data_IF_604664834589
#
_entry.id   IF_604664834589
#
_cell.length_a   1.000
_cell.length_b   1.000
_cell.length_c   1.000
_cell.angle_alpha   90.00
_cell.angle_beta   90.00
_cell.angle_gamma   90.00
#
_symmetry.space_group_name_H-M   'P 1'
#
loop_
_entity.id
_entity.type
_entity.pdbx_description
1 polymer ?
#
# COMPACT_ATOMS: atom_id res chain seq x y z
N UNK A 1 7.24 12.62 -28.28
CA UNK A 1 7.06 11.23 -27.01
C UNK A 1 6.70 10.56 -27.14
N UNK A 2 5.56 9.58 -27.79
CA UNK A 2 4.62 8.42 -28.20
C UNK A 2 5.56 7.33 -28.38
N UNK A 3 6.63 7.40 -29.10
CA UNK A 3 7.56 6.29 -29.40
C UNK A 3 8.24 5.87 -28.25
N UNK A 4 9.26 7.02 -27.85
CA UNK A 4 10.19 6.96 -27.16
C UNK A 4 9.31 6.33 -25.50
N UNK A 5 8.18 6.82 -25.17
CA UNK A 5 7.30 6.02 -24.08
C UNK A 5 6.74 4.33 -24.51
N UNK A 6 6.36 4.22 -25.52
CA UNK A 6 6.54 2.85 -26.21
C UNK A 6 8.09 1.78 -25.60
N UNK A 7 9.34 2.57 -26.29
CA UNK A 7 10.76 2.14 -26.33
C UNK A 7 10.68 1.18 -25.01
N UNK A 8 10.84 2.45 -24.11
CA UNK A 8 11.25 2.37 -22.62
C UNK A 8 10.42 1.15 -22.07
N UNK A 9 9.51 0.36 -22.03
CA UNK A 9 8.76 -0.21 -21.70
C UNK A 9 9.90 -2.15 -21.45
N UNK A 10 10.97 -1.88 -22.36
CA UNK A 10 11.99 -2.81 -22.65
C UNK A 10 13.40 -2.05 -22.00
N UNK A 11 13.94 -2.60 -21.23
CA UNK A 11 15.03 -2.33 -20.68
C UNK A 11 16.47 -2.23 -21.61
N UNK A 12 16.56 -3.23 -22.46
CA UNK A 12 17.58 -3.14 -23.71
C UNK A 12 17.61 -1.92 -24.54
N UNK A 13 16.25 -1.50 -24.48
CA UNK A 13 15.86 -0.23 -25.41
C UNK A 13 16.25 0.96 -24.33
N UNK A 14 15.84 1.01 -23.39
CA UNK A 14 16.57 1.96 -22.44
C UNK A 14 18.19 2.34 -22.49
N UNK A 15 18.65 1.11 -22.26
CA UNK A 15 20.26 1.11 -22.68
C UNK A 15 20.63 1.68 -24.00
N UNK A 16 19.87 1.26 -24.92
CA UNK A 16 20.12 2.01 -26.25
C UNK A 16 19.94 3.30 -26.43
N UNK A 17 19.05 4.01 -26.22
CA UNK A 17 18.25 5.15 -25.41
C UNK A 17 19.60 5.90 -25.38
N UNK A 18 20.09 5.77 -24.13
CA UNK A 18 20.96 6.16 -23.10
C UNK A 18 22.39 6.41 -23.97
N UNK A 19 23.07 5.56 -24.27
CA UNK A 19 24.03 5.13 -24.88
C UNK A 19 24.27 5.97 -26.78
N UNK A 20 22.76 6.61 -27.06
CA UNK A 20 22.87 7.35 -28.46
C UNK A 20 23.02 8.38 -27.82
N UNK A 21 24.30 8.87 -28.53
CA UNK A 21 24.83 10.19 -28.15
C UNK A 21 23.48 11.41 -28.55
N UNK A 22 23.34 12.51 -27.44
CA UNK A 22 22.52 13.08 -27.91
C UNK A 22 20.82 12.62 -28.00
N UNK A 23 20.47 11.88 -27.62
CA UNK A 23 19.20 11.12 -27.26
C UNK A 23 18.78 11.41 -25.91
N UNK A 24 19.27 11.53 -25.02
CA UNK A 24 19.07 11.99 -23.69
C UNK A 24 19.11 13.42 -23.71
N UNK A 25 20.07 13.92 -23.79
CA UNK A 25 19.60 15.65 -23.72
C UNK A 25 18.46 16.11 -24.35
N UNK A 26 17.98 15.74 -25.46
CA UNK A 26 16.63 15.88 -26.04
C UNK A 26 15.60 15.68 -25.69
N UNK A 27 15.67 14.42 -24.94
CA UNK A 27 14.20 13.77 -23.88
C UNK A 27 14.55 14.82 -22.77
N UNK A 28 15.67 15.09 -21.95
CA UNK A 28 15.50 16.28 -20.89
C UNK A 28 15.56 17.81 -21.16
N UNK A 29 15.92 17.79 -22.71
CA UNK A 29 15.48 19.24 -22.76
C UNK A 29 14.21 20.16 -22.07
N UNK A 30 13.06 19.63 -22.45
CA UNK A 30 11.67 20.28 -21.82
C UNK A 30 11.93 20.17 -19.99
N UNK A 31 12.31 18.94 -19.81
CA UNK A 31 12.75 19.08 -18.12
C UNK A 31 13.40 20.28 -17.94
N UNK A 32 14.74 20.76 -18.71
CA UNK A 32 15.53 22.00 -18.74
C UNK A 32 15.12 23.05 -18.74
N UNK A 33 14.00 23.40 -19.46
CA UNK A 33 13.06 24.80 -20.24
C UNK A 33 13.43 25.78 -19.19
N UNK A 34 13.76 26.83 -19.28
CA UNK A 34 14.18 28.33 -18.48
C UNK A 34 12.39 28.50 -18.39
N UNK A 35 11.54 28.31 -19.15
CA UNK A 35 10.24 28.25 -19.66
C UNK A 35 8.83 27.42 -19.10
N UNK A 36 9.52 26.17 -18.86
CA UNK A 36 8.47 25.12 -18.16
C UNK A 36 7.13 25.39 -18.11
N UNK A 37 7.48 26.21 -16.53
CA UNK A 37 6.29 26.55 -16.31
C UNK A 37 5.12 27.37 -16.66
N UNK A 38 5.76 28.29 -17.50
CA UNK A 38 5.01 29.30 -18.36
C UNK A 38 4.62 28.56 -19.47
N UNK A 39 5.19 27.46 -20.06
CA UNK A 39 4.76 26.76 -21.54
C UNK A 39 3.78 25.42 -21.29
N UNK A 40 4.35 24.97 -20.26
CA UNK A 40 2.76 24.13 -19.56
C UNK A 40 1.43 24.57 -19.64
N UNK A 41 1.39 26.03 -19.16
CA UNK A 41 -0.03 26.36 -19.06
C UNK A 41 -0.96 26.52 -20.81
N UNK A 42 0.21 26.16 -21.36
CA UNK A 42 -0.39 26.14 -23.04
C UNK A 42 -0.52 24.50 -23.05
N UNK A 43 -1.44 23.99 -23.10
CA UNK A 43 -2.34 22.67 -23.07
C UNK A 43 -1.06 21.81 -24.20
N UNK A 44 -0.85 22.13 -25.58
CA UNK A 44 -0.42 21.17 -26.28
C UNK A 44 1.76 21.11 -25.72
N UNK A 45 2.08 21.96 -24.69
CA UNK A 45 2.99 21.58 -24.22
C UNK A 45 3.26 20.43 -23.08
N UNK A 46 2.01 20.85 -22.28
CA UNK A 46 2.15 19.68 -20.98
C UNK A 46 2.14 18.22 -21.72
N UNK A 47 1.44 17.76 -22.55
CA UNK A 47 1.56 16.75 -22.87
C UNK A 47 2.74 16.25 -23.38
N UNK A 48 3.59 17.13 -24.34
CA UNK A 48 5.08 16.66 -24.41
C UNK A 48 6.10 16.39 -23.33
N UNK A 49 5.76 17.71 -21.86
CA UNK A 49 6.88 17.76 -20.88
C UNK A 49 6.20 15.94 -20.41
N UNK A 50 4.94 16.11 -20.41
CA UNK A 50 4.20 14.86 -19.61
C UNK A 50 4.58 13.47 -20.44
N UNK A 51 5.39 13.36 -21.67
CA UNK A 51 5.55 12.38 -22.26
C UNK A 51 7.27 12.30 -22.29
N UNK A 52 8.08 13.38 -21.43
CA UNK A 52 9.52 13.30 -21.38
C UNK A 52 9.35 12.59 -19.85
N UNK A 53 9.09 13.14 -19.31
CA UNK A 53 8.40 12.87 -17.71
C UNK A 53 8.92 11.43 -17.89
N UNK A 54 7.33 10.86 -18.12
CA UNK A 54 7.02 9.50 -18.38
C UNK A 54 8.68 8.80 -18.47
N UNK A 55 9.11 9.09 -19.61
CA UNK A 55 10.21 8.38 -20.52
C UNK A 55 11.64 8.82 -19.46
N UNK A 56 11.36 9.47 -18.91
CA UNK A 56 12.95 9.96 -17.77
C UNK A 56 12.48 8.92 -16.59
N UNK A 57 11.57 8.87 -16.06
CA UNK A 57 11.29 8.37 -15.08
C UNK A 57 11.43 7.01 -15.07
N UNK A 58 10.76 6.32 -16.13
CA UNK A 58 11.51 4.65 -16.91
C UNK A 58 12.91 4.79 -16.81
N UNK A 59 13.60 5.35 -17.41
CA UNK A 59 15.06 5.48 -17.38
C UNK A 59 15.59 5.74 -16.21
N UNK A 60 15.05 6.16 -15.44
CA UNK A 60 15.71 5.87 -13.75
C UNK A 60 15.64 4.71 -13.48
N UNK A 61 14.39 4.50 -13.12
CA UNK A 61 14.12 2.64 -12.94
C UNK A 61 14.93 1.70 -13.26
N UNK A 62 15.81 2.31 -14.76
CA UNK A 62 16.00 0.96 -15.17
C UNK A 62 17.52 0.69 -14.19
N UNK A 63 17.63 -1.02 -13.82
CA UNK A 63 18.83 -1.32 -12.73
C UNK A 63 19.67 -1.13 -13.92
N UNK A 64 20.77 -0.46 -13.42
CA UNK A 64 22.33 -0.71 -13.58
C UNK A 64 22.51 0.82 -14.06
N UNK A 65 23.78 0.46 -14.79
CA UNK A 65 24.44 2.17 -15.13
C UNK A 65 23.59 3.09 -15.83
N UNK A 66 22.50 2.57 -16.41
CA UNK A 66 21.90 3.55 -17.33
C UNK A 66 21.03 4.69 -16.46
N UNK A 67 20.00 3.87 -15.54
CA UNK A 67 19.47 4.39 -14.46
C UNK A 67 20.40 5.54 -13.59
N UNK A 68 21.01 5.17 -12.80
CA UNK A 68 22.38 6.06 -12.40
C UNK A 68 22.85 6.95 -12.94
N UNK A 69 23.12 6.89 -14.35
CA UNK A 69 23.89 7.94 -15.10
C UNK A 69 22.56 9.24 -15.38
N UNK A 70 21.65 8.67 -15.64
CA UNK A 70 20.60 9.61 -16.00
C UNK A 70 19.90 10.44 -14.68
N UNK A 71 19.92 9.74 -13.39
CA UNK A 71 20.21 10.00 -12.34
C UNK A 71 20.48 11.23 -12.05
N UNK A 72 22.34 10.95 -12.31
CA UNK A 72 23.15 11.99 -11.88
C UNK A 72 23.45 13.24 -12.76
N UNK A 73 22.68 13.50 -14.06
CA UNK A 73 22.47 14.01 -15.11
C UNK A 73 21.21 14.83 -14.12
N UNK A 74 20.22 14.56 -14.17
CA UNK A 74 19.17 15.60 -13.77
C UNK A 74 19.40 15.64 -11.82
N UNK A 75 20.25 14.97 -11.25
CA UNK A 75 20.44 15.81 -9.77
C UNK A 75 21.69 16.63 -10.18
N UNK A 76 22.00 16.71 -11.21
CA UNK A 76 23.56 17.76 -11.34
C UNK A 76 22.90 18.87 -11.73
N UNK A 77 21.71 18.82 -12.52
CA UNK A 77 21.20 19.89 -13.18
C UNK A 77 20.40 21.00 -11.80
N UNK A 78 20.72 22.03 -11.50
CA UNK A 78 19.92 22.73 -10.56
C UNK A 78 18.68 23.57 -11.35
N UNK A 79 18.50 23.91 -12.23
CA UNK A 79 17.42 24.07 -13.74
C UNK A 79 16.39 23.07 -13.91
N UNK A 80 16.90 21.81 -13.98
CA UNK A 80 15.87 20.03 -13.77
C UNK A 80 15.20 20.19 -12.86
N UNK A 81 16.06 20.47 -11.07
CA UNK A 81 15.89 20.12 -9.93
C UNK A 81 14.85 21.11 -9.14
N UNK A 82 15.00 22.35 -10.02
CA UNK A 82 14.27 23.86 -9.67
C UNK A 82 12.70 23.15 -10.28
N UNK A 83 12.97 23.22 -11.81
CA UNK A 83 11.23 23.15 -12.55
C UNK A 83 11.11 21.40 -12.08
N UNK A 84 11.67 21.15 -11.33
CA UNK A 84 10.45 19.75 -10.31
C UNK A 84 9.77 20.23 -9.53
N UNK A 85 11.03 21.45 -8.66
CA UNK A 85 10.18 21.45 -7.32
C UNK A 85 8.89 22.63 -7.70
N UNK A 86 8.90 23.31 -8.64
CA UNK A 86 7.93 24.50 -8.87
C UNK A 86 6.86 23.63 -9.46
N UNK A 87 7.02 22.32 -10.03
CA UNK A 87 6.10 21.78 -10.54
C UNK A 87 5.02 21.14 -9.67
N UNK A 88 5.70 20.59 -8.64
CA UNK A 88 5.21 20.51 -7.16
C UNK A 88 4.43 21.42 -6.00
N UNK A 89 4.62 22.31 -6.96
CA UNK A 89 4.19 23.91 -5.95
C UNK A 89 3.12 24.49 -7.03
N UNK A 90 2.85 24.10 -8.15
CA UNK A 90 1.64 24.43 -8.99
C UNK A 90 0.52 23.92 -8.17
N UNK A 91 -0.62 24.99 -7.62
CA UNK A 91 -1.95 24.27 -7.29
C UNK A 91 -3.05 24.35 -8.41
N UNK A 92 -2.09 24.27 -10.03
CA UNK A 92 -3.39 24.27 -10.88
C UNK A 92 -3.76 22.41 -11.06
N UNK A 93 -5.01 22.61 -11.25
CA UNK A 93 -5.64 21.03 -11.54
C UNK A 93 -5.65 20.34 -12.50
N UNK A 94 -5.21 21.32 -13.64
CA UNK A 94 -4.12 20.80 -14.68
C UNK A 94 -3.31 20.33 -15.49
N UNK A 95 -2.21 20.46 -14.47
CA UNK A 95 -1.01 19.39 -14.21
C UNK A 95 -0.74 18.22 -13.53
N UNK A 96 -1.91 17.65 -13.01
CA UNK A 96 -1.74 16.64 -11.38
C UNK A 96 -0.76 15.69 -12.28
N UNK A 97 -1.43 15.56 -13.39
CA UNK A 97 -0.73 14.27 -14.29
C UNK A 97 1.35 14.71 -13.93
N UNK A 98 1.24 15.94 -14.65
CA UNK A 98 2.30 16.30 -14.70
C UNK A 98 2.83 16.39 -13.43
N UNK A 99 2.52 16.78 -12.30
CA UNK A 99 2.88 16.58 -11.04
C UNK A 99 3.25 15.65 -10.28
N UNK A 100 2.54 14.38 -10.74
CA UNK A 100 2.63 12.58 -10.26
C UNK A 100 4.01 12.12 -10.84
N UNK A 101 4.03 12.70 -11.95
CA UNK A 101 5.58 12.41 -12.43
C UNK A 101 6.48 13.20 -12.16
N UNK A 102 6.31 14.10 -11.73
CA UNK A 102 7.41 14.98 -11.13
C UNK A 102 7.69 14.53 -9.14
N UNK A 103 6.89 14.06 -8.78
CA UNK A 103 6.40 13.29 -7.36
C UNK A 103 7.55 11.98 -8.07
N UNK A 104 7.06 11.32 -8.65
CA UNK A 104 8.11 10.14 -9.07
C UNK A 104 9.65 10.47 -9.40
N UNK A 105 9.75 11.14 -10.27
CA UNK A 105 11.00 11.67 -10.79
C UNK A 105 12.04 11.82 -9.08
N UNK A 106 11.64 12.72 -8.31
CA UNK A 106 12.11 13.43 -7.50
C UNK A 106 12.39 12.11 -6.20
N UNK A 107 11.01 11.24 -6.48
CA UNK A 107 11.10 10.25 -5.67
C UNK A 107 12.48 9.57 -5.57
N UNK A 108 12.69 9.05 -6.64
CA UNK A 108 13.66 8.36 -7.26
C UNK A 108 15.25 8.94 -6.99
N UNK A 109 15.23 9.84 -7.42
CA UNK A 109 16.54 11.12 -7.17
C UNK A 109 16.35 10.94 -5.61
N UNK A 110 15.56 11.56 -4.27
CA UNK A 110 15.45 11.17 -2.94
C UNK A 110 15.68 9.88 -2.44
N UNK A 111 15.98 8.81 -2.89
CA UNK A 111 16.07 7.17 -2.60
C UNK A 111 17.96 7.05 -2.93
N UNK A 112 18.17 7.65 -3.84
CA UNK A 112 19.45 7.35 -4.11
C UNK A 112 20.45 7.79 -3.37
N UNK A 113 21.32 6.95 -2.39
CA UNK A 113 22.24 7.33 -1.47
C UNK A 113 23.67 8.17 -2.17
N UNK A 114 23.74 8.06 -3.02
CA UNK A 114 24.79 8.20 -4.15
C UNK A 114 24.92 9.82 -4.94
N UNK A 115 24.08 10.37 -4.43
CA UNK A 115 23.46 11.60 -5.14
C UNK A 115 23.15 12.81 -3.86
N UNK A 116 24.29 13.80 -4.49
CA UNK A 116 23.68 14.93 -3.25
C UNK A 116 22.68 15.98 -3.73
N UNK A 117 21.56 14.70 -4.04
CA UNK A 117 20.36 15.89 -3.87
C UNK A 117 19.91 16.83 -2.49
N UNK A 118 20.12 17.67 -2.96
CA UNK A 118 20.12 19.00 -1.40
C UNK A 118 19.15 18.42 -0.54
N UNK A 119 19.04 19.04 0.70
CA UNK A 119 18.62 18.30 1.91
C UNK A 119 17.50 19.51 2.07
N UNK A 120 17.56 20.41 0.91
CA UNK A 120 16.17 21.09 1.00
C UNK A 120 15.30 20.63 0.04
N UNK A 121 15.78 19.98 -0.99
CA UNK A 121 14.95 19.70 -2.46
C UNK A 121 13.93 18.37 -1.82
N UNK A 122 14.63 17.40 -0.88
CA UNK A 122 13.96 16.63 -0.01
C UNK A 122 13.39 16.91 1.07
N UNK A 123 13.37 17.68 1.70
CA UNK A 123 12.12 18.61 2.75
C UNK A 123 11.20 19.10 2.12
N UNK A 124 11.54 19.64 0.91
CA UNK A 124 10.38 20.11 -0.17
C UNK A 124 9.69 19.26 -0.89
N UNK A 125 10.34 18.02 -1.11
CA UNK A 125 9.08 16.65 -1.48
C UNK A 125 8.65 16.26 -0.35
N UNK A 126 8.79 16.35 1.02
CA UNK A 126 8.02 15.70 1.84
C UNK A 126 6.84 16.26 1.97
N UNK A 127 7.44 17.44 2.63
CA UNK A 127 6.45 18.59 2.78
C UNK A 127 5.45 19.08 1.97
N UNK A 128 5.24 18.52 0.69
CA UNK A 128 4.50 18.49 -0.17
C UNK A 128 3.55 17.36 -0.09
N UNK A 129 4.29 16.32 0.07
CA UNK A 129 3.83 14.73 -0.27
C UNK A 129 3.04 14.86 1.10
N UNK A 130 3.08 15.15 2.29
CA UNK A 130 2.79 15.41 3.55
C UNK A 130 1.45 15.91 3.78
N UNK A 131 1.39 17.03 2.89
CA UNK A 131 -0.41 18.43 2.68
C UNK A 131 -0.80 17.32 2.08
N UNK A 132 -0.41 16.53 0.18
CA UNK A 132 -1.13 16.32 -0.57
C UNK A 132 -2.07 14.67 0.33
N UNK A 133 -1.23 13.83 1.03
CA UNK A 133 -1.69 12.60 1.33
C UNK A 133 -2.49 13.20 2.48
N UNK A 134 -2.50 14.28 3.66
CA UNK A 134 -3.38 14.43 4.28
C UNK A 134 -3.85 15.51 4.38
N UNK A 135 -4.33 15.74 3.08
CA UNK A 135 -5.63 16.89 2.99
C UNK A 135 -6.83 16.58 2.78
N UNK A 136 -7.54 16.79 3.55
CA UNK A 136 -9.06 16.54 4.03
C UNK A 136 -9.92 17.55 2.89
N UNK A 137 -10.99 16.38 2.13
CA UNK A 137 -11.78 17.11 0.91
C UNK A 137 -12.28 16.12 -0.10
N UNK A 138 -12.98 15.86 -0.40
CA UNK A 138 -13.47 15.34 -1.87
C UNK A 138 -13.70 16.52 -2.76
N UNK A 139 -12.92 16.49 -3.88
CA UNK A 139 -13.41 17.40 -5.13
C UNK A 139 -15.34 17.21 -5.59
N UNK A 140 -15.70 18.01 -5.65
CA UNK A 140 -17.16 18.02 -6.05
C UNK A 140 -17.44 17.30 -7.33
N UNK A 141 -16.33 17.58 -8.57
CA UNK A 141 -16.86 17.21 -9.52
C UNK A 141 -15.94 15.67 -9.79
N UNK A 142 -16.66 15.31 -10.56
CA UNK A 142 -16.13 13.57 -10.62
C UNK A 142 -14.63 12.88 -11.20
N UNK A 143 -14.63 14.18 -12.38
CA UNK A 143 -13.57 13.79 -13.56
C UNK A 143 -11.84 14.46 -12.07
N UNK A 144 -12.35 15.55 -11.48
CA UNK A 144 -11.32 15.89 -10.42
C UNK A 144 -11.06 15.11 -9.37
N UNK A 145 -12.03 14.25 -8.66
CA UNK A 145 -11.88 13.37 -7.77
C UNK A 145 -11.09 12.08 -8.17
N UNK A 146 -11.22 11.51 -9.67
CA UNK A 146 -10.29 10.44 -9.82
C UNK A 146 -8.71 10.92 -9.67
N UNK A 147 -8.50 12.04 -10.47
CA UNK A 147 -7.22 12.50 -10.46
C UNK A 147 -6.64 12.72 -9.04
N UNK A 148 -7.18 13.40 -8.25
CA UNK A 148 -7.22 13.96 -6.85
C UNK A 148 -6.64 12.56 -5.85
N UNK A 149 -7.59 11.65 -6.35
CA UNK A 149 -7.20 10.45 -5.37
C UNK A 149 -6.09 9.61 -5.83
N UNK A 150 -5.27 9.79 -7.26
CA UNK A 150 -4.17 9.26 -7.75
C UNK A 150 -3.11 9.86 -7.11
N UNK A 151 -3.12 10.92 -7.41
CA UNK A 151 -1.84 12.35 -6.68
C UNK A 151 -2.12 11.83 -5.21
N UNK A 152 -3.00 11.65 -4.22
CA UNK A 152 -3.31 11.29 -3.56
C UNK A 152 -2.23 10.15 -2.98
N UNK A 153 -2.68 8.61 -3.28
CA UNK A 153 -2.39 7.69 -3.48
C UNK A 153 -0.40 7.68 -4.47
N UNK A 154 -0.23 8.76 -4.74
CA UNK A 154 1.45 8.73 -5.45
C UNK A 154 1.84 9.33 -4.14
N UNK A 155 2.00 10.59 -3.41
CA UNK A 155 2.19 11.25 -2.35
C UNK A 155 2.34 10.35 -1.60
N UNK A 156 1.13 9.51 -1.26
CA UNK A 156 1.56 8.66 0.09
C UNK A 156 2.24 7.38 0.02
N UNK A 157 2.39 7.13 -1.26
CA UNK A 157 3.52 5.62 -1.89
C UNK A 157 4.51 6.38 -1.39
N UNK A 158 4.75 7.32 -1.70
CA UNK A 158 6.85 8.09 -1.96
C UNK A 158 6.66 8.37 -0.59
N UNK A 159 5.98 8.64 0.35
CA UNK A 159 6.22 9.01 1.60
C UNK A 159 6.51 7.59 2.39
N UNK A 160 5.62 6.37 1.69
CA UNK A 160 6.03 4.82 2.34
C UNK A 160 7.49 4.66 1.98
N UNK A 161 7.95 4.78 0.70
CA UNK A 161 9.13 4.50 0.45
C UNK A 161 10.44 5.44 1.18
N UNK A 162 10.35 6.96 0.72
CA UNK A 162 11.00 8.00 1.83
C UNK A 162 11.32 7.51 3.36
N UNK A 163 10.07 7.50 4.11
CA UNK A 163 9.70 6.89 5.48
C UNK A 163 10.94 5.60 5.76
N UNK A 164 11.63 4.80 4.76
CA UNK A 164 12.47 3.90 5.24
C UNK A 164 14.04 4.23 5.22
N UNK A 165 14.11 5.62 5.00
CA UNK A 165 15.29 6.70 5.34
C UNK A 165 15.82 7.45 6.42
N UNK A 166 16.84 7.16 6.64
CA UNK A 166 17.43 7.82 8.33
C UNK A 166 17.00 9.54 8.47
N UNK A 167 17.22 10.04 6.98
CA UNK A 167 17.93 11.20 6.68
C UNK A 167 16.40 12.64 6.88
N UNK A 168 15.11 11.70 6.23
CA UNK A 168 14.07 12.34 5.62
C UNK A 168 13.20 12.21 7.02
N UNK A 169 12.84 11.32 8.31
CA UNK A 169 11.98 11.02 9.24
C UNK A 169 11.74 12.07 9.64
N UNK A 170 12.63 12.68 10.56
CA UNK A 170 11.84 14.49 11.67
C UNK A 170 10.65 14.90 10.97
N UNK A 171 10.30 15.09 9.95
CA UNK A 171 9.33 15.35 9.43
C UNK A 171 8.07 14.73 9.38
N UNK A 172 8.23 13.16 8.93
CA UNK A 172 7.08 12.62 8.61
C UNK A 172 6.24 11.98 10.09
N UNK A 173 7.89 12.24 11.50
CA UNK A 173 7.38 11.61 12.50
C UNK A 173 6.58 13.08 13.32
N UNK A 174 6.79 13.97 12.80
CA UNK A 174 5.81 15.13 13.53
C UNK A 174 4.20 15.31 13.11
N UNK A 175 4.25 14.29 12.01
CA UNK A 175 2.48 14.11 11.65
C UNK A 175 2.20 12.75 11.54
N UNK A 176 2.94 12.13 12.85
CA UNK A 176 2.57 10.67 12.86
C UNK A 176 1.13 10.43 13.60
N UNK A 177 0.33 11.63 14.40
CA UNK A 177 -1.12 11.52 15.03
C UNK A 177 -1.85 11.71 13.72
N UNK A 178 -1.41 12.52 12.96
CA UNK A 178 -2.18 12.67 11.69
C UNK A 178 -2.56 11.33 10.43
N UNK A 179 -1.40 10.73 10.86
CA UNK A 179 -1.20 9.45 9.64
C UNK A 179 -1.89 8.50 10.53
N UNK A 180 -1.75 8.30 11.68
CA UNK A 180 -2.88 7.37 12.47
C UNK A 180 -4.46 7.58 12.37
N UNK A 181 -4.82 9.25 12.33
CA UNK A 181 -6.41 9.40 11.56
C UNK A 181 -6.83 8.82 10.31
N UNK A 182 -5.24 8.59 9.30
CA UNK A 182 -5.64 7.98 8.15
C UNK A 182 -6.24 6.21 8.14
N UNK A 183 -5.36 5.93 9.20
CA UNK A 183 -6.05 4.51 9.63
C UNK A 183 -7.69 4.27 9.98
N UNK A 184 -8.10 5.39 10.13
CA UNK A 184 -9.99 5.14 10.63
C UNK A 184 -10.74 4.55 9.13
N UNK A 185 -11.67 3.54 10.08
CA UNK A 185 -12.44 2.77 8.92
C UNK A 185 -13.34 4.22 7.61
N UNK A 186 -13.74 5.42 8.07
CA UNK A 186 -13.64 6.41 7.34
C UNK A 186 -13.12 6.49 5.97
N UNK A 187 -12.29 6.05 6.15
CA UNK A 187 -10.72 6.60 4.87
C UNK A 187 -11.21 5.32 4.12
N UNK A 188 -10.84 5.82 2.84
CA UNK A 188 -10.62 4.25 1.71
C UNK A 188 -9.60 3.56 1.99
N UNK A 189 -9.51 2.18 1.63
CA UNK A 189 -8.80 1.18 1.75
C UNK A 189 -7.50 1.28 1.41
N UNK A 190 -7.55 1.61 0.46
CA UNK A 190 -6.26 2.26 -0.30
C UNK A 190 -5.14 3.02 0.30
N UNK A 191 -6.25 4.18 1.23
CA UNK A 191 -5.23 5.18 2.17
C UNK A 191 -4.98 4.76 3.41
N UNK A 192 -5.72 3.76 3.85
CA UNK A 192 -5.45 3.44 5.32
C UNK A 192 -4.19 1.90 4.87
N UNK A 193 -4.35 1.31 4.08
CA UNK A 193 -3.31 0.61 3.57
C UNK A 193 -1.82 1.16 3.42
N UNK A 194 -1.73 2.64 2.80
CA UNK A 194 -0.55 3.10 2.50
C UNK A 194 -0.25 3.78 4.10
N UNK A 195 -1.13 4.21 4.40
CA UNK A 195 -0.77 4.78 6.08
C UNK A 195 0.43 3.89 6.91
N UNK A 196 -0.53 2.33 6.42
CA UNK A 196 -0.21 1.19 7.73
C UNK A 196 1.32 1.01 7.06
N UNK A 197 1.54 1.32 6.08
CA UNK A 197 3.03 1.08 5.43
C UNK A 197 4.16 2.03 6.06
N UNK A 198 3.60 3.37 5.85
CA UNK A 198 4.33 4.60 6.34
C UNK A 198 4.73 4.65 7.46
N UNK A 199 3.41 4.07 8.66
CA UNK A 199 3.77 4.27 10.01
C UNK A 199 4.71 2.83 10.20
N UNK A 200 4.85 1.56 9.69
CA UNK A 200 5.07 0.55 9.81
C UNK A 200 7.22 0.84 9.59
N UNK A 201 7.27 1.37 8.59
CA UNK A 201 8.32 1.63 8.12
C UNK A 201 9.44 3.18 9.29
N UNK A 202 8.21 3.77 9.63
CA UNK A 202 8.79 4.94 10.89
C UNK A 202 8.75 4.23 12.36
N UNK A 203 8.13 3.02 12.40
CA UNK A 203 8.25 1.66 12.96
C UNK A 203 9.87 1.05 13.76
N UNK A 204 10.23 1.04 12.35
CA UNK A 204 11.31 -0.39 11.90
C UNK A 204 12.54 1.08 12.12
N UNK A 205 12.94 2.20 11.29
CA UNK A 205 13.77 3.12 11.24
C UNK A 205 13.82 4.22 12.10
N UNK A 206 12.67 4.11 13.03
CA UNK A 206 12.92 5.67 13.75
C UNK A 206 12.70 5.65 14.89
N UNK A 207 13.22 6.18 15.96
CA UNK A 207 13.07 6.08 17.56
C UNK A 207 11.62 6.62 17.72
N UNK A 208 10.67 5.98 17.30
CA UNK A 208 9.27 6.20 18.20
C UNK A 208 9.62 6.31 19.54
N UNK A 209 8.51 6.95 19.78
CA UNK A 209 7.94 7.45 21.08
C UNK A 209 6.88 6.17 21.46
N UNK A 210 7.64 5.03 22.62
CA UNK A 210 6.72 3.88 23.07
C UNK A 210 5.69 4.11 23.49
N UNK A 211 5.88 5.63 24.12
CA UNK A 211 4.55 5.24 24.92
C UNK A 211 3.43 6.27 24.10
N UNK A 212 3.35 6.92 22.71
CA UNK A 212 2.65 7.06 21.84
C UNK A 212 2.00 5.91 21.08
N UNK A 213 3.17 4.89 21.20
CA UNK A 213 2.58 3.82 20.31
C UNK A 213 2.04 2.51 21.19
N UNK A 214 2.15 3.22 22.08
CA UNK A 214 1.37 1.92 23.52
C UNK A 214 -0.55 2.50 23.16
N UNK A 215 -0.43 3.72 23.70
CA UNK A 215 -1.39 4.42 24.18
C UNK A 215 -2.50 5.23 22.36
N UNK A 216 -1.99 5.33 21.45
CA UNK A 216 -2.46 5.54 20.05
C UNK A 216 -2.70 4.65 19.09
N UNK A 217 -1.05 4.15 18.56
CA UNK A 217 -1.52 3.14 17.40
C UNK A 217 -1.66 1.82 17.76
N UNK A 218 -0.98 1.37 18.86
CA UNK A 218 -1.62 0.24 19.04
C UNK A 218 -2.84 -0.66 19.10
N UNK A 219 -3.94 0.56 20.08
CA UNK A 219 -4.89 0.28 20.57
C UNK A 219 -5.81 -0.11 19.18
N UNK A 220 -5.07 1.06 18.00
CA UNK A 220 -6.15 1.59 16.63
C UNK A 220 -5.66 0.34 15.81
N UNK A 221 -4.73 0.04 15.63
CA UNK A 221 -4.06 -1.26 14.92
C UNK A 221 -4.98 -2.63 15.22
N UNK A 222 -4.57 -2.56 16.36
CA UNK A 222 -5.07 -4.06 17.16
C UNK A 222 -6.77 -3.96 17.06
N UNK A 223 -7.43 -2.89 17.25
CA UNK A 223 -8.94 -2.85 16.58
C UNK A 223 -9.10 -3.34 15.43
N UNK A 224 -8.57 -2.75 14.30
CA UNK A 224 -8.80 -2.96 12.70
C UNK A 224 -7.94 -4.65 12.59
N UNK A 225 -7.45 -4.74 13.11
CA UNK A 225 -7.39 -6.62 12.99
C UNK A 225 -7.95 -7.69 13.62
N UNK A 226 -8.59 -6.98 14.64
CA UNK A 226 -9.50 -7.93 15.47
C UNK A 226 -10.77 -7.77 14.97
N UNK A 227 -11.29 -6.57 14.37
CA UNK A 227 -12.71 -6.34 13.77
C UNK A 227 -13.02 -7.16 12.49
N UNK A 228 -13.31 -8.73 13.06
CA UNK A 228 -13.99 -9.74 11.75
C UNK A 228 -15.39 -9.01 11.42
N UNK A 229 -15.15 -7.73 10.45
CA UNK A 229 -17.13 -7.81 9.77
C UNK A 229 -16.91 -8.77 8.66
N UNK A 230 -17.47 -10.14 9.33
CA UNK A 230 -18.02 -11.09 8.66
C UNK A 230 -18.70 -10.04 7.74
N UNK A 231 -19.16 -10.45 6.56
CA UNK A 231 -20.41 -10.51 5.43
C UNK A 231 -21.53 -10.38 5.70
N UNK A 232 -22.20 -9.76 6.85
CA UNK A 232 -23.83 -9.84 6.79
C UNK A 232 -24.11 -9.52 5.28
N UNK A 233 -23.76 -9.81 4.24
CA UNK A 233 -24.96 -10.21 3.01
C UNK A 233 -24.98 -11.77 2.70
N UNK A 234 -25.91 -12.24 2.53
CA UNK A 234 -26.21 -13.58 1.91
C UNK A 234 -26.43 -14.72 2.75
N UNK A 235 -26.61 -14.82 4.09
CA UNK A 235 -27.02 -16.17 4.28
C UNK A 235 -28.28 -16.14 4.77
N UNK A 236 -29.71 -15.70 4.29
CA UNK A 236 -30.95 -16.21 4.53
C UNK A 236 -31.71 -16.54 3.24
N UNK A 237 -32.48 -17.69 3.24
CA UNK A 237 -33.48 -18.27 2.37
C UNK A 237 -33.04 -18.88 1.49
N UNK A 238 -32.57 -20.16 1.74
CA UNK A 238 -32.79 -21.81 0.40
C UNK A 238 -33.34 -22.03 1.76
N UNK A 239 -34.51 -22.08 1.82
CA UNK A 239 -36.03 -22.98 2.32
C UNK A 239 -37.01 -23.78 1.38
N UNK A 240 -37.17 -24.65 0.81
CA UNK A 240 -38.15 -25.45 -0.11
C UNK A 240 -39.45 -25.22 -0.10
N UNK A 241 -39.81 -24.41 -1.67
CA UNK A 241 -41.07 -25.00 -1.50
C UNK A 241 -41.33 -25.52 -2.77
N UNK A 242 -41.90 -26.69 -3.23
CA UNK A 242 -42.14 -26.88 -5.19
C UNK A 242 -43.39 -26.46 -4.80
N UNK A 243 -43.45 -26.75 -6.57
CA UNK A 243 -45.39 -26.98 -6.94
C UNK A 243 -46.57 -25.73 -7.34
N UNK A 244 -46.40 -25.14 -8.62
CA UNK A 244 -47.97 -25.58 -9.07
C UNK A 244 -48.97 -24.42 -8.85
N UNK A 245 -48.83 -23.40 -9.78
CA UNK A 245 -49.86 -23.72 -11.21
C UNK A 245 -49.73 -22.66 -12.22
N UNK A 246 -50.18 -22.87 -13.47
CA UNK A 246 -50.74 -21.99 -14.62
C UNK A 246 -51.20 -21.15 -14.66
N UNK A 247 -51.25 -20.02 -15.36
CA UNK A 247 -51.59 -19.57 -16.52
C UNK A 247 -53.22 -19.09 -16.00
N UNK A 248 -53.28 -17.60 -16.61
CA UNK A 248 -54.55 -16.63 -17.44
C UNK A 248 -54.83 -15.47 -16.87
N UNK A 249 -54.83 -14.18 -16.89
CA UNK A 249 -55.31 -13.34 -18.54
C UNK A 249 -55.09 -12.24 -18.37
N UNK A 250 -54.83 -11.72 -19.55
CA UNK A 250 -54.98 -10.31 -20.06
C UNK A 250 -55.61 -9.18 -19.33
N UNK A 251 -54.66 -7.89 -20.17
CA UNK A 251 -55.39 -6.49 -20.09
C UNK A 251 -54.78 -5.53 -19.63
N UNK A 252 -54.08 -4.86 -20.96
CA UNK A 252 -53.30 -3.26 -21.26
C UNK A 252 -54.38 -2.46 -20.45
N UNK A 253 -53.77 -1.50 -19.85
CA UNK A 253 -53.28 0.27 -19.91
C UNK A 253 -52.38 1.21 -18.99
N UNK A 254 -52.04 1.90 -19.87
CA UNK A 254 -51.74 3.43 -19.24
C UNK A 254 -51.24 3.67 -17.76
N UNK A 255 -49.71 3.83 -17.90
CA UNK A 255 -49.44 5.13 -17.02
C UNK A 255 -48.80 5.51 -15.44
N UNK A 256 -48.23 4.86 -14.70
CA UNK A 256 -47.84 6.22 -13.91
C UNK A 256 -46.17 5.64 -13.57
N UNK A 257 -45.62 6.64 -13.69
CA UNK A 257 -44.57 6.95 -12.85
C UNK A 257 -44.13 6.53 -11.82
N UNK A 258 -42.91 5.92 -11.51
CA UNK A 258 -42.41 6.13 -10.03
C UNK A 258 -40.54 5.07 -10.30
N UNK A 259 -40.17 6.08 -9.66
CA UNK A 259 -38.15 5.57 -10.02
C UNK A 259 -37.99 4.31 -9.02
N UNK A 260 -37.91 3.06 -10.38
CA UNK A 260 -37.38 1.90 -10.14
C UNK A 260 -35.45 2.27 -9.53
N UNK A 261 -35.33 2.49 -8.04
CA UNK A 261 -33.90 2.32 -7.57
C UNK A 261 -33.05 1.00 -8.11
N UNK A 262 -32.63 1.49 -9.22
CA UNK A 262 -31.75 0.39 -9.55
C UNK A 262 -30.33 0.57 -8.36
N UNK A 263 -30.96 -0.51 -7.69
CA UNK A 263 -30.06 -1.61 -6.70
C UNK A 263 -29.13 -1.61 -7.89
N UNK A 264 -28.07 -1.53 -7.87
CA UNK A 264 -26.79 -1.56 -8.98
C UNK A 264 -26.11 -3.27 -8.25
N UNK A 265 -26.89 -4.01 -8.62
CA UNK A 265 -25.63 -5.25 -8.70
C UNK A 265 -24.61 -4.98 -8.70
N UNK A 266 -23.34 -4.72 -7.87
CA UNK A 266 -22.44 -4.70 -8.09
C UNK A 266 -21.11 -6.23 -8.78
N UNK A 267 -20.35 -5.46 -10.38
CA UNK A 267 -20.39 -6.72 -11.11
C UNK A 267 -19.22 -7.69 -10.48
N UNK A 268 -19.09 -8.87 -10.69
CA UNK A 268 -18.11 -9.66 -9.94
C UNK A 268 -16.56 -9.33 -10.38
N UNK A 269 -16.28 -8.65 -11.39
CA UNK A 269 -14.91 -7.63 -11.22
C UNK A 269 -14.41 -7.20 -10.23
N UNK A 270 -15.57 -5.83 -9.70
CA UNK A 270 -15.52 -4.85 -9.14
C UNK A 270 -15.43 -5.53 -7.34
N UNK A 271 -15.96 -6.62 -7.55
CA UNK A 271 -16.37 -7.43 -6.14
C UNK A 271 -14.84 -7.72 -5.46
N UNK A 272 -13.99 -8.72 -7.01
CA UNK A 272 -12.91 -9.08 -6.57
C UNK A 272 -11.62 -8.33 -6.46
N UNK A 273 -11.97 -7.00 -6.86
CA UNK A 273 -10.77 -5.80 -6.50
C UNK A 273 -10.74 -5.38 -4.84
N UNK A 274 -12.70 -5.12 -4.74
CA UNK A 274 -12.85 -4.72 -3.32
C UNK A 274 -12.48 -6.19 -2.32
N UNK A 275 -12.52 -7.23 -2.40
CA UNK A 275 -11.87 -8.30 -1.95
C UNK A 275 -10.36 -8.36 -1.95
N UNK A 276 -9.26 -7.90 -3.00
CA UNK A 276 -8.67 -7.83 -2.74
C UNK A 276 -7.47 -6.62 -2.25
N UNK A 277 -8.29 -5.80 -2.74
CA UNK A 277 -7.93 -4.47 -1.32
C UNK A 277 -7.92 -4.88 -0.06
N UNK A 278 -8.90 -5.57 0.35
CA UNK A 278 -9.04 -5.34 1.45
C UNK A 278 -8.22 -6.63 2.25
N UNK A 279 -7.82 -7.51 1.78
CA UNK A 279 -6.73 -9.04 1.85
C UNK A 279 -5.31 -7.47 1.95
N UNK A 280 -5.14 -7.00 1.40
CA UNK A 280 -3.79 -6.01 1.12
C UNK A 280 -3.54 -5.16 2.32
N UNK A 281 -5.15 -4.60 2.51
CA UNK A 281 -5.13 -3.36 3.79
C UNK A 281 -5.28 -4.47 5.47
N UNK A 282 -5.75 -5.92 5.41
CA UNK A 282 -5.75 -6.67 6.42
C UNK A 282 -3.70 -7.37 6.31
N UNK A 283 -3.67 -7.79 5.31
CA UNK A 283 -2.14 -7.86 5.59
C UNK A 283 -0.87 -6.38 6.01
N UNK A 284 -1.38 -5.29 5.59
CA UNK A 284 -0.45 -4.21 5.77
C UNK A 284 -0.57 -3.99 7.31
N UNK A 285 -1.63 -4.28 8.14
CA UNK A 285 -2.41 -3.89 9.20
C UNK A 285 -1.66 -5.60 10.35
N UNK A 286 -1.34 -6.61 9.70
CA UNK A 286 -0.41 -7.19 9.98
C UNK A 286 0.82 -7.04 10.11
N UNK A 287 1.15 -6.61 8.99
CA UNK A 287 2.83 -6.40 9.00
C UNK A 287 3.20 -5.02 10.33
N UNK A 288 2.24 -4.14 10.31
CA UNK A 288 2.95 -3.29 11.52
C UNK A 288 2.41 -3.67 12.55
N UNK A 289 1.40 -4.54 12.76
CA UNK A 289 1.59 -5.44 13.93
C UNK A 289 2.60 -6.26 14.70
N UNK A 290 3.31 -6.96 13.86
CA UNK A 290 4.51 -7.74 13.98
C UNK A 290 5.42 -6.91 14.09
N UNK A 291 5.89 -5.15 13.66
CA UNK A 291 6.99 -4.86 13.87
C UNK A 291 6.99 -4.25 14.79
N UNK A 292 5.39 -3.77 15.62
CA UNK A 292 5.07 -2.57 16.87
C UNK A 292 5.48 -3.94 18.18
N UNK A 293 5.01 -5.13 17.86
CA UNK A 293 5.45 -6.22 19.00
C UNK A 293 6.81 -6.69 19.28
N UNK A 294 7.84 -6.69 17.95
CA UNK A 294 8.86 -7.46 17.60
C UNK A 294 9.82 -5.90 18.28
N UNK A 295 9.74 -4.89 17.78
CA UNK A 295 10.95 -3.95 18.22
C UNK A 295 10.53 -2.72 18.90
N UNK A 296 9.13 -2.73 19.19
CA UNK A 296 9.22 -0.99 19.91
C UNK A 296 8.46 -1.30 21.42
N UNK A 297 7.60 -2.34 21.68
CA UNK A 297 6.71 -2.09 23.21
C UNK A 297 7.50 -3.93 23.64
N UNK A 298 6.80 -3.62 24.79
CA UNK A 298 7.15 -4.76 25.82
C UNK A 298 6.04 -6.04 25.66
N UNK A 299 6.55 -7.10 25.90
CA UNK A 299 5.17 -8.10 26.18
C UNK A 299 4.25 -7.89 27.07
N UNK A 300 4.51 -7.30 27.92
CA UNK A 300 3.36 -6.95 29.24
C UNK A 300 2.75 -5.18 28.63
N UNK A 301 3.20 -4.66 28.20
CA UNK A 301 2.39 -3.59 26.96
C UNK A 301 1.35 -3.84 26.13
N UNK A 302 2.02 -4.56 25.08
CA UNK A 302 1.23 -5.29 24.08
C UNK A 302 0.04 -5.86 24.54
N UNK A 303 0.55 -6.75 25.80
CA UNK A 303 -0.80 -7.74 26.84
C UNK A 303 -1.63 -7.33 26.97
N UNK A 304 -1.11 -5.63 27.83
CA UNK A 304 -1.90 -4.96 28.72
C UNK A 304 -3.09 -4.35 27.35
N UNK A 305 -2.27 -3.95 26.37
CA UNK A 305 -3.60 -3.15 25.27
C UNK A 305 -4.22 -4.22 24.82
N UNK A 306 -3.83 -5.37 23.79
CA UNK A 306 -4.60 -6.38 23.19
C UNK A 306 -5.83 -6.80 24.19
N UNK A 307 -5.61 -7.43 25.71
CA UNK A 307 -6.98 -7.39 26.84
C UNK A 307 -7.99 -5.98 26.54
N UNK A 308 -7.47 -5.06 26.53
CA UNK A 308 -8.08 -3.66 26.79
C UNK A 308 -9.04 -3.87 25.65
N UNK A 309 -8.25 -4.31 23.79
CA UNK A 309 -9.32 -4.45 22.52
C UNK A 309 -10.21 -5.35 22.42
N UNK A 310 -9.75 -6.76 23.06
CA UNK A 310 -10.16 -7.87 23.20
C UNK A 310 -10.49 -8.95 24.37
N UNK A 311 -11.60 -8.48 25.18
CA UNK A 311 -11.14 -8.61 26.44
C UNK A 311 -12.13 -9.87 27.32
N UNK A 312 -12.37 -10.75 25.75
CA UNK A 312 -12.18 -12.44 26.11
C UNK A 312 -10.89 -13.14 26.60
N UNK A 313 -11.20 -13.87 27.36
CA UNK A 313 -9.86 -14.51 27.53
C UNK A 313 -9.02 -15.21 26.47
N UNK A 314 -8.36 -15.41 25.74
CA UNK A 314 -7.57 -16.00 24.49
C UNK A 314 -7.95 -14.74 23.30
N UNK A 315 -9.04 -13.52 23.52
CA UNK A 315 -9.79 -13.13 22.36
C UNK A 315 -8.97 -13.07 21.33
N UNK A 316 -7.47 -12.49 21.75
CA UNK A 316 -6.20 -11.96 20.62
C UNK A 316 -5.99 -13.41 19.79
N UNK A 317 -5.47 -14.64 20.54
CA UNK A 317 -5.63 -15.83 19.91
C UNK A 317 -6.65 -16.05 18.98
N UNK A 318 -7.84 -16.61 19.51
CA UNK A 318 -8.99 -16.75 18.72
C UNK A 318 -9.28 -15.96 17.39
N UNK A 319 -8.98 -14.36 17.74
CA UNK A 319 -8.80 -13.64 16.29
C UNK A 319 -8.07 -14.22 15.31
N UNK A 320 -6.62 -14.39 15.62
CA UNK A 320 -5.48 -14.38 14.93
C UNK A 320 -6.01 -15.99 14.58
N UNK A 321 -6.42 -17.18 14.82
CA UNK A 321 -6.61 -18.02 14.07
C UNK A 321 -7.71 -17.46 13.24
N UNK A 322 -8.85 -17.32 13.60
CA UNK A 322 -9.88 -17.08 12.58
C UNK A 322 -9.10 -16.23 10.78
N UNK A 323 -8.52 -15.42 11.95
CA UNK A 323 -7.65 -14.88 10.15
C UNK A 323 -6.88 -15.73 9.68
N UNK A 324 -6.59 -16.84 9.93
CA UNK A 324 -5.53 -18.10 9.43
C UNK A 324 -6.41 -18.89 8.61
N UNK A 325 -7.57 -19.29 9.49
CA UNK A 325 -9.18 -19.86 8.65
C UNK A 325 -9.89 -19.47 7.57
N UNK A 326 -9.68 -17.98 7.55
CA UNK A 326 -10.32 -17.00 6.39
C UNK A 326 -9.49 -16.87 4.87
N UNK A 327 -8.19 -17.17 5.50
CA UNK A 327 -6.90 -16.92 4.44
C UNK A 327 -6.53 -18.14 3.83
N UNK A 328 -7.27 -19.69 4.01
CA UNK A 328 -6.53 -21.28 3.71
C UNK A 328 -6.38 -20.75 2.16
N UNK A 329 -6.81 -19.96 1.55
CA UNK A 329 -6.64 -19.94 -0.08
C UNK A 329 -5.32 -20.11 -0.67
N UNK A 330 -5.34 -20.95 -1.76
CA UNK A 330 -3.73 -21.05 -2.53
C UNK A 330 -3.71 -19.94 -2.92
N UNK A 331 -3.49 -18.25 -2.77
CA UNK A 331 -3.27 -17.40 -3.30
C UNK A 331 -1.96 -16.64 -2.51
N UNK A 332 -1.18 -15.75 -3.31
CA UNK A 332 0.19 -15.31 -2.56
C UNK A 332 -0.23 -14.34 -1.27
N UNK A 333 -1.46 -13.57 -1.73
CA UNK A 333 -1.99 -12.63 -0.43
C UNK A 333 -2.24 -13.39 1.01
N UNK A 334 -2.92 -14.48 0.61
CA UNK A 334 -3.84 -15.77 1.71
C UNK A 334 -1.98 -15.72 2.61
N UNK A 335 -1.30 -16.73 1.50
CA UNK A 335 -0.09 -17.05 1.97
C UNK A 335 0.81 -15.95 2.61
N UNK A 336 0.64 -14.82 2.83
CA UNK A 336 1.89 -13.49 2.99
C UNK A 336 0.99 -13.40 4.81
N UNK A 337 -0.75 -13.39 4.59
CA UNK A 337 -1.27 -13.19 6.05
C UNK A 337 -1.15 -13.95 6.77
N UNK A 338 -1.26 -15.44 6.44
CA UNK A 338 -1.01 -16.64 7.27
C UNK A 338 0.42 -16.37 7.83
N UNK A 339 1.48 -16.33 6.83
CA UNK A 339 2.64 -16.18 7.42
C UNK A 339 3.11 -15.46 8.37
N UNK A 340 2.30 -13.94 8.35
CA UNK A 340 2.21 -12.71 9.54
C UNK A 340 2.13 -13.27 10.82
N UNK A 341 0.82 -13.75 10.54
CA UNK A 341 0.13 -14.67 11.87
C UNK A 341 0.85 -15.24 12.65
N UNK A 342 1.20 -16.18 12.14
CA UNK A 342 2.20 -17.19 12.62
C UNK A 342 3.69 -16.55 12.96
N UNK A 343 4.28 -15.64 12.40
CA UNK A 343 5.33 -14.94 13.31
C UNK A 343 4.62 -13.96 14.67
N UNK A 344 3.65 -13.79 14.39
CA UNK A 344 2.96 -12.68 15.58
C UNK A 344 2.87 -14.29 16.49
N UNK A 345 2.11 -14.93 16.25
CA UNK A 345 1.92 -16.09 17.30
C UNK A 345 3.30 -16.52 17.62
N UNK A 346 4.25 -17.00 17.19
CA UNK A 346 5.82 -17.39 17.55
C UNK A 346 6.07 -16.08 18.46
N UNK A 347 6.62 -15.10 17.78
CA UNK A 347 6.59 -13.86 19.01
C UNK A 347 6.17 -13.72 20.27
N UNK A 348 4.89 -13.99 20.29
CA UNK A 348 3.77 -13.93 21.20
C UNK A 348 4.07 -15.36 22.61
N UNK A 349 4.24 -16.66 21.66
CA UNK A 349 4.78 -17.36 22.71
C UNK A 349 5.94 -17.42 23.10
N UNK A 350 6.81 -17.02 22.81
CA UNK A 350 8.54 -16.94 23.36
C UNK A 350 8.39 -16.05 24.77
N UNK A 351 7.40 -15.11 24.83
CA UNK A 351 7.04 -14.20 25.40
C UNK A 351 6.34 -14.61 26.65
N UNK A 352 5.97 -16.09 26.81
CA UNK A 352 5.85 -16.94 27.69
C UNK A 352 3.96 -16.63 28.35
N UNK A 353 3.44 -15.37 28.02
CA UNK A 353 1.93 -15.11 28.51
C UNK A 353 1.03 -15.57 27.79
N UNK A 354 1.35 -16.16 26.47
CA UNK A 354 0.20 -16.67 25.41
C UNK A 354 0.01 -18.32 25.09
N UNK A 355 1.14 -18.89 25.98
CA UNK A 355 1.08 -20.39 25.27
C UNK A 355 0.27 -21.30 25.51
N UNK A 356 -0.49 -20.97 26.48
CA UNK A 356 -1.90 -21.27 27.81
C UNK A 356 -3.30 -21.02 26.49
N UNK A 357 -3.31 -20.03 26.04
CA UNK A 357 -4.38 -19.56 25.09
C UNK A 357 -4.05 -20.18 23.86
N UNK A 358 -2.46 -20.03 23.28
CA UNK A 358 -2.47 -20.58 22.40
C UNK A 358 -2.87 -22.45 21.72
N UNK A 359 -2.44 -23.04 22.90
CA UNK A 359 -2.98 -24.42 23.32
C UNK A 359 -4.61 -24.66 23.11
N UNK A 360 -5.11 -23.92 24.16
CA UNK A 360 -6.44 -24.45 24.49
C UNK A 360 -7.28 -23.56 22.68
N UNK A 361 -6.87 -22.44 21.93
CA UNK A 361 -7.31 -22.34 20.98
C UNK A 361 -7.07 -22.99 19.93
N UNK A 362 -6.46 -24.32 19.79
CA UNK A 362 -5.48 -25.51 19.16
C UNK A 362 -4.83 -24.45 17.90
N UNK A 363 -4.19 -23.73 18.19
CA UNK A 363 -3.81 -22.94 16.79
C UNK A 363 -2.86 -23.35 16.42
N UNK A 364 -1.83 -23.92 16.99
CA UNK A 364 -0.88 -24.82 16.25
C UNK A 364 -1.63 -25.42 14.94
N UNK A 365 -2.66 -26.55 15.11
CA UNK A 365 -3.31 -27.04 14.56
C UNK A 365 -3.94 -26.78 13.51
N UNK A 366 -4.42 -25.60 13.75
CA UNK A 366 -4.73 -24.64 11.92
C UNK A 366 -3.36 -24.11 11.32
N UNK A 367 -2.80 -23.58 12.28
CA UNK A 367 -1.40 -23.04 11.18
C UNK A 367 -0.65 -24.61 10.65
N UNK A 368 -0.83 -25.75 11.01
CA UNK A 368 -0.19 -27.11 10.04
C UNK A 368 -1.04 -27.26 9.18
N UNK A 369 -2.49 -27.18 9.17
CA UNK A 369 -3.29 -27.44 8.17
C UNK A 369 -2.85 -26.37 6.66
N UNK A 370 -3.44 -24.90 7.56
CA UNK A 370 -2.82 -23.58 6.28
C UNK A 370 -1.14 -24.30 5.50
N UNK A 371 0.05 -24.42 6.54
CA UNK A 371 1.08 -25.04 6.07
C UNK A 371 0.86 -26.51 4.82
N UNK A 372 0.15 -27.17 5.11
CA UNK A 372 -0.12 -28.13 4.17
C UNK A 372 -0.55 -27.11 3.03
N UNK A 373 -1.60 -27.43 3.05
CA UNK A 373 -2.85 -26.72 1.91
C UNK A 373 -1.78 -25.50 1.14
N UNK A 374 -0.96 -24.48 1.35
CA UNK A 374 -0.37 -23.38 0.56
C UNK A 374 1.16 -24.45 0.39
N UNK A 375 1.65 -25.70 0.90
CA UNK A 375 3.14 -25.70 0.67
C UNK A 375 3.35 -25.98 -1.31
N UNK A 376 2.71 -25.97 -1.70
CA UNK A 376 3.15 -26.04 -3.02
C UNK A 376 3.23 -24.95 -3.70
N UNK A 377 2.33 -24.03 -3.50
CA UNK A 377 2.22 -22.10 -3.49
C UNK A 377 3.81 -21.31 -3.80
N UNK A 378 3.86 -21.98 -1.61
CA UNK A 378 5.23 -21.32 -1.21
C UNK A 378 6.46 -21.80 -2.14
N UNK A 379 6.41 -23.47 -2.30
CA UNK A 379 7.41 -23.55 -3.04
C UNK A 379 7.86 -23.06 -4.57
N UNK A 380 6.56 -22.92 -5.29
CA UNK A 380 6.54 -22.21 -6.32
C UNK A 380 7.23 -20.68 -6.42
N UNK A 381 6.61 -19.89 -5.74
CA UNK A 381 7.30 -18.30 -5.03
C UNK A 381 8.59 -18.32 -4.26
N UNK A 382 9.14 -19.64 -3.89
CA UNK A 382 10.53 -19.82 -3.57
C UNK A 382 11.56 -19.67 -4.23
N UNK A 383 11.15 -20.18 -5.86
CA UNK A 383 11.95 -20.79 -6.88
C UNK A 383 12.11 -19.40 -7.95
N UNK A 384 10.31 -19.17 -7.93
CA UNK A 384 10.39 -17.76 -8.76
C UNK A 384 11.07 -16.51 -8.50
N UNK A 385 11.59 -16.82 -7.40
CA UNK A 385 12.02 -15.28 -6.85
C UNK A 385 11.29 -14.24 -6.41
N UNK A 386 11.61 -13.45 -5.43
CA UNK A 386 10.69 -12.24 -5.34
C UNK A 386 10.39 -11.34 -6.61
N UNK A 387 9.99 -11.99 -8.07
CA UNK A 387 9.97 -10.98 -8.97
C UNK A 387 9.01 -9.97 -8.87
N UNK A 388 9.52 -8.63 -8.54
CA UNK A 388 8.90 -7.48 -8.91
C UNK A 388 7.95 -6.66 -7.90
N UNK A 389 8.48 -7.10 -6.89
CA UNK A 389 7.93 -6.25 -5.31
C UNK A 389 8.95 -6.42 -4.28
N UNK A 390 8.48 -4.85 -3.19
CA UNK A 390 9.19 -4.69 -2.34
C UNK A 390 9.54 -5.63 -1.22
N UNK A 391 8.38 -6.55 -1.49
CA UNK A 391 7.96 -7.56 0.18
C UNK A 391 8.88 -8.77 0.14
N UNK A 392 9.70 -9.00 1.26
CA UNK A 392 10.03 -10.46 1.27
C UNK A 392 9.34 -11.01 1.34
N UNK A 393 8.42 -12.02 0.97
CA UNK A 393 7.87 -13.31 1.28
C UNK A 393 8.48 -15.03 1.26
N UNK A 394 9.98 -14.68 1.04
CA UNK A 394 10.44 -15.95 0.70
C UNK A 394 10.94 -16.44 2.26
N UNK A 395 11.01 -15.42 3.40
CA UNK A 395 11.11 -16.69 4.90
C UNK A 395 10.94 -15.97 5.75
N UNK A 396 10.63 -16.24 7.43
CA UNK A 396 10.86 -17.85 7.37
C UNK A 396 9.64 -18.72 6.69
N UNK A 397 9.71 -19.50 6.04
CA UNK A 397 8.67 -20.69 6.04
C UNK A 397 7.59 -20.91 6.37
N UNK A 398 6.25 -21.08 6.00
CA UNK A 398 5.48 -21.75 7.12
C UNK A 398 5.67 -22.70 7.73
N UNK A 399 5.84 -24.08 6.96
CA UNK A 399 6.39 -25.19 8.06
C UNK A 399 7.71 -24.99 9.22
N UNK A 400 8.36 -23.95 9.08
CA UNK A 400 9.67 -23.61 9.91
C UNK A 400 9.04 -22.78 11.46
N UNK A 401 7.54 -21.72 11.05
CA UNK A 401 6.87 -21.41 12.06
C UNK A 401 5.79 -22.34 12.64
N UNK A 402 5.73 -23.36 12.14
CA UNK A 402 4.94 -24.57 12.33
C UNK A 402 5.43 -25.40 13.69
N UNK A 403 7.19 -25.48 13.15
CA UNK A 403 8.11 -26.47 13.56
C UNK A 403 8.22 -25.57 15.03
N UNK A 404 8.81 -24.34 14.85
CA UNK A 404 8.64 -23.36 16.15
C UNK A 404 7.91 -23.37 17.06
N UNK A 405 6.52 -23.10 16.77
CA UNK A 405 5.46 -23.19 17.28
C UNK A 405 4.84 -24.19 18.56
N UNK A 406 5.09 -25.45 17.75
CA UNK A 406 4.87 -26.96 18.38
C UNK A 406 5.68 -26.79 19.69
N UNK A 407 7.29 -26.54 19.88
CA UNK A 407 7.93 -26.32 20.59
C UNK A 407 7.59 -25.76 21.76
N UNK A 408 6.94 -24.33 21.23
CA UNK A 408 6.47 -23.28 22.41
C UNK A 408 5.68 -23.19 23.04
N UNK A 409 4.40 -24.53 22.33
CA UNK A 409 3.35 -25.17 23.40
C UNK A 409 3.77 -26.47 23.77
N UNK A 410 4.40 -26.78 23.60
CA UNK A 410 4.59 -28.19 24.41
C UNK A 410 4.81 -28.00 26.01
#
# INVERSE_FOLDING_TARGET
>A
MTILEKLVADQQNCSDICSTPGLLPKIMAPLNSETLIQDISINAWADIVNGSFKVLHRLICVPEWTGRWVHSEIASSEHAVSNLEEILDEGNRNVEELQMRAIEILTELALDMQTDLSSKTKEILLKKQLQIFLTDGEPEEHDSKFITERLKVTAGKTLALLAKTATVSALVVREYENIVEVLDAKNKIIYRTIAAEILENLCIHHKMDKEHVKTILLPKVLREVLTTEASESNVSALGDDAENHQLSALGNDEEKQLPKHKRQMKSADQANEEQTAMMELQEAFLSLTLVICTELISADDFDDVARKVAPAEGGFVAKLKTIIEENCEDTANSLRIVKLCGQIAVRMMRRGQYSAHFKDQKFVETLSKASIIMSNLESCMLFAGTDCGTKKTARPLLSDLVKEAHVLVA
#
